data_IF_812862439346
#
_entry.id   IF_812862439346
#
_cell.length_a   1.000
_cell.length_b   1.000
_cell.length_c   1.000
_cell.angle_alpha   90.00
_cell.angle_beta   90.00
_cell.angle_gamma   90.00
#
_symmetry.space_group_name_H-M   'P 1'
#
loop_
_entity.id
_entity.type
_entity.pdbx_description
1 polymer ?
#
# COMPACT_ATOMS: atom_id res chain seq x y z
N UNK A 1 -13.65 -21.54 -10.13
CA UNK A 1 -15.26 -20.90 -9.88
C UNK A 1 -13.84 -20.23 -8.81
N UNK A 2 -12.74 -20.27 -8.31
CA UNK A 2 -12.18 -19.65 -7.08
C UNK A 2 -11.19 -18.10 -7.58
N UNK A 3 -10.53 -18.21 -8.73
CA UNK A 3 -10.28 -17.07 -9.21
C UNK A 3 -10.54 -15.54 -9.00
N UNK A 4 -12.34 -15.59 -9.14
CA UNK A 4 -12.93 -14.34 -9.04
C UNK A 4 -13.32 -13.93 -7.54
N UNK A 5 -12.89 -14.71 -6.62
CA UNK A 5 -12.79 -14.30 -5.19
C UNK A 5 -11.35 -13.85 -4.81
N UNK A 6 -10.55 -14.75 -5.60
CA UNK A 6 -9.25 -14.19 -5.47
C UNK A 6 -8.89 -12.71 -5.89
N UNK A 7 -9.37 -12.46 -7.55
CA UNK A 7 -9.34 -10.66 -7.78
C UNK A 7 -9.82 -10.12 -6.88
N UNK A 8 -11.12 -10.53 -6.44
CA UNK A 8 -12.07 -9.25 -5.49
C UNK A 8 -11.43 -8.90 -4.26
N UNK A 9 -10.64 -10.36 -3.23
CA UNK A 9 -10.18 -9.91 -1.79
C UNK A 9 -9.06 -8.96 -2.36
N UNK A 10 -8.26 -9.58 -3.50
CA UNK A 10 -6.97 -8.46 -3.74
C UNK A 10 -7.18 -6.91 -3.83
N UNK A 11 -8.25 -6.95 -4.65
CA UNK A 11 -8.83 -5.75 -5.32
C UNK A 11 -9.60 -4.44 -4.34
N UNK A 12 -9.91 -5.27 -3.02
CA UNK A 12 -10.49 -5.08 -1.82
C UNK A 12 -9.41 -4.77 -0.84
N UNK A 13 -7.99 -5.56 -1.21
CA UNK A 13 -7.12 -5.03 -0.10
C UNK A 13 -6.48 -3.83 -1.08
N UNK A 14 -6.12 -4.00 -2.32
CA UNK A 14 -5.77 -2.73 -2.60
C UNK A 14 -6.55 -1.20 -2.20
N UNK A 15 -7.60 -1.49 -2.20
CA UNK A 15 -8.37 -0.24 -1.87
C UNK A 15 -8.57 0.00 -0.36
N UNK A 16 -8.11 -0.95 0.30
CA UNK A 16 -8.03 -0.49 1.75
C UNK A 16 -6.62 -0.08 2.14
N UNK A 17 -5.33 -0.89 1.62
CA UNK A 17 -4.19 -0.10 1.91
C UNK A 17 -4.23 1.24 0.84
N UNK A 18 -4.75 1.60 -0.32
CA UNK A 18 -4.28 3.23 -0.69
C UNK A 18 -5.21 3.93 0.19
N UNK A 19 -6.26 3.65 1.10
CA UNK A 19 -7.31 4.56 2.25
C UNK A 19 -6.18 4.78 2.88
N UNK A 20 -5.25 3.68 3.96
CA UNK A 20 -4.89 3.81 4.53
C UNK A 20 -3.53 4.82 3.98
N UNK A 21 -2.79 4.87 2.86
CA UNK A 21 -1.73 5.51 2.62
C UNK A 21 -2.41 7.10 2.84
N UNK A 22 -3.57 7.07 1.45
CA UNK A 22 -3.95 8.49 1.99
C UNK A 22 -4.09 9.14 2.96
N UNK A 23 -5.09 8.45 3.61
CA UNK A 23 -5.36 9.39 5.36
C UNK A 23 -3.76 9.18 6.33
N UNK A 24 -2.78 8.28 5.92
CA UNK A 24 -1.64 8.15 7.20
C UNK A 24 -0.81 10.02 6.17
N UNK A 25 -0.81 10.01 4.90
CA UNK A 25 -0.03 11.36 4.38
C UNK A 25 -0.95 12.47 5.01
N UNK A 26 -2.54 13.05 4.80
CA UNK A 26 -2.71 13.63 5.26
C UNK A 26 -2.81 14.25 6.81
N UNK A 27 -2.33 12.88 7.86
CA UNK A 27 -2.35 13.34 8.91
C UNK A 27 -0.98 13.78 9.62
N UNK A 28 -0.25 12.99 8.49
CA UNK A 28 1.35 13.43 8.37
C UNK A 28 1.56 14.99 8.07
N UNK A 29 0.89 15.60 7.12
CA UNK A 29 1.12 17.19 6.63
C UNK A 29 0.26 17.96 8.28
N UNK A 30 -0.94 17.41 8.13
CA UNK A 30 -2.03 18.28 9.17
C UNK A 30 -0.74 18.22 10.84
N UNK A 31 -0.06 17.31 11.20
CA UNK A 31 1.20 17.53 11.80
C UNK A 31 2.33 18.21 11.87
N UNK A 32 2.65 17.94 10.61
CA UNK A 32 3.62 19.01 9.99
C UNK A 32 3.46 20.60 9.80
N UNK A 33 2.23 20.40 9.74
CA UNK A 33 1.48 22.42 9.92
C UNK A 33 0.98 22.80 11.67
N UNK A 34 1.43 21.82 12.58
CA UNK A 34 1.08 22.14 13.61
C UNK A 34 2.79 22.21 14.47
N UNK A 35 3.64 21.83 13.74
CA UNK A 35 4.99 22.04 14.18
C UNK A 35 5.41 20.41 15.25
N UNK A 36 4.26 19.29 14.73
CA UNK A 36 4.27 18.31 15.42
C UNK A 36 5.61 17.02 14.62
N UNK A 37 6.51 17.32 14.24
CA UNK A 37 7.49 16.48 13.99
C UNK A 37 7.30 14.95 14.74
N UNK A 38 7.08 14.64 15.79
CA UNK A 38 6.95 12.98 16.27
C UNK A 38 5.69 12.54 15.63
N UNK A 39 4.78 13.03 15.59
CA UNK A 39 3.28 12.53 15.41
C UNK A 39 3.40 12.61 13.48
N UNK A 40 4.20 13.48 12.64
CA UNK A 40 4.41 13.42 11.77
C UNK A 40 5.08 12.02 11.20
N UNK A 41 6.19 12.22 11.65
CA UNK A 41 7.18 10.69 11.57
C UNK A 41 6.59 9.43 12.09
N UNK A 42 5.51 9.33 12.47
CA UNK A 42 4.98 7.85 12.89
C UNK A 42 4.12 7.93 11.80
N UNK A 43 3.37 8.99 11.27
CA UNK A 43 2.28 8.99 9.77
C UNK A 43 2.59 9.00 8.64
N UNK A 44 4.40 9.03 8.64
CA UNK A 44 5.17 9.31 7.61
C UNK A 44 5.53 7.59 7.24
N UNK A 45 5.81 6.89 8.48
CA UNK A 45 6.25 5.39 8.27
C UNK A 45 5.21 4.62 8.17
N UNK A 46 4.13 5.36 8.80
CA UNK A 46 2.67 4.20 8.07
C UNK A 46 2.32 4.29 6.74
N UNK A 47 2.20 5.62 6.42
CA UNK A 47 2.13 5.72 4.78
C UNK A 47 3.18 4.69 4.28
N UNK A 48 4.70 4.95 4.51
CA UNK A 48 5.50 4.14 3.63
C UNK A 48 5.26 2.79 3.58
N UNK A 49 4.78 1.92 4.54
CA UNK A 49 4.24 0.66 5.07
C UNK A 49 2.93 0.46 3.95
N UNK A 50 2.10 0.86 3.78
CA UNK A 50 1.04 1.60 3.11
C UNK A 50 1.27 1.18 1.82
N UNK A 51 2.04 2.01 1.57
CA UNK A 51 2.57 2.13 -0.05
C UNK A 51 3.47 0.94 -0.59
N UNK A 52 4.41 0.09 0.08
CA UNK A 52 5.14 -1.43 0.11
C UNK A 52 3.93 -2.46 -0.30
N UNK A 53 2.75 -2.04 0.77
CA UNK A 53 1.29 -3.26 0.50
C UNK A 53 0.66 -2.90 -0.92
N UNK A 54 0.25 -1.47 -1.43
CA UNK A 54 -0.04 -1.13 -2.48
C UNK A 54 0.30 -1.76 -3.70
N UNK A 55 2.11 -1.51 -3.68
CA UNK A 55 2.91 -2.30 -4.87
C UNK A 55 3.12 -3.68 -4.71
N UNK A 56 2.82 -4.33 -3.43
CA UNK A 56 2.97 -5.51 -3.38
C UNK A 56 2.06 -6.16 -4.07
N UNK A 57 0.51 -5.66 -3.90
CA UNK A 57 -0.98 -6.04 -4.85
C UNK A 57 -0.93 -5.29 -5.94
N UNK A 58 -0.47 -4.65 -6.32
CA UNK A 58 -0.35 -4.16 -7.63
C UNK A 58 0.60 -5.11 -8.61
N UNK A 59 1.67 -5.30 -8.09
CA UNK A 59 2.58 -6.19 -8.92
C UNK A 59 3.11 -7.85 -8.51
N UNK A 60 2.79 -8.03 -7.98
CA UNK A 60 3.14 -9.56 -7.40
C UNK A 60 2.43 -10.36 -8.34
N UNK A 61 1.87 -10.49 -9.14
CA UNK A 61 1.30 -11.40 -10.45
C UNK A 61 2.59 -11.09 -11.71
N UNK A 62 2.83 -9.97 -11.76
CA UNK A 62 4.16 -10.05 -12.46
C UNK A 62 5.43 -10.44 -12.57
N UNK A 63 5.85 -10.64 -10.82
CA UNK A 63 7.09 -10.87 -10.21
C UNK A 63 6.84 -12.98 -10.86
N UNK A 64 5.97 -13.53 -10.68
CA UNK A 64 5.47 -14.64 -10.95
C UNK A 64 6.04 -15.07 -12.34
N UNK A 65 5.43 -14.55 -13.73
CA UNK A 65 5.62 -14.47 -14.74
C UNK A 65 7.03 -14.23 -15.59
N UNK A 66 7.69 -13.34 -14.58
CA UNK A 66 9.08 -13.58 -15.27
C UNK A 66 10.34 -14.72 -15.18
N UNK A 67 10.05 -16.00 -13.77
CA UNK A 67 11.00 -16.88 -14.13
C UNK A 67 10.67 -17.87 -15.09
N UNK A 68 9.57 -17.90 -16.01
CA UNK A 68 8.85 -18.86 -16.63
C UNK A 68 10.11 -18.81 -18.53
N UNK A 69 10.67 -17.72 -18.18
CA UNK A 69 11.78 -17.49 -19.74
C UNK A 69 13.01 -17.49 -19.67
N UNK A 70 13.54 -18.26 -18.67
CA UNK A 70 15.01 -18.55 -18.15
C UNK A 70 14.95 -20.39 -17.68
N UNK A 71 14.81 -20.84 -18.40
CA UNK A 71 14.72 -22.40 -18.59
C UNK A 71 14.81 -23.15 -19.96
#
# INVERSE_FOLDING_TARGET
MSGLSEAAERDHALRNAWNVLELSLSIARDALEQDDAARAAEFIARAEHASLQCRRLLYAPLAAAGDHRAA
#
